data_IF_803177044721
#
_entry.id   IF_803177044721
#
_cell.length_a   1.000
_cell.length_b   1.000
_cell.length_c   1.000
_cell.angle_alpha   90.00
_cell.angle_beta   90.00
_cell.angle_gamma   90.00
#
_symmetry.space_group_name_H-M   'P 1'
#
loop_
_entity.id
_entity.type
_entity.pdbx_description
1 polymer ?
#
# COMPACT_ATOMS: atom_id res chain seq x y z
N UNK A 1 9.59 -30.47 -5.25
CA UNK A 1 10.21 -29.71 -5.97
C UNK A 1 9.26 -28.25 -5.92
N UNK A 2 9.70 -27.57 -5.21
CA UNK A 2 8.99 -26.09 -4.98
C UNK A 2 8.89 -25.15 -6.56
N UNK A 3 8.00 -25.14 -7.13
CA UNK A 3 7.80 -24.52 -8.49
C UNK A 3 8.44 -23.11 -8.02
N UNK A 4 9.23 -22.51 -8.74
CA UNK A 4 9.58 -21.04 -8.75
C UNK A 4 8.48 -20.43 -9.80
N UNK A 5 7.74 -19.89 -8.89
CA UNK A 5 6.75 -19.16 -10.06
C UNK A 5 7.75 -17.67 -10.20
N UNK A 6 7.55 -17.32 -11.31
CA UNK A 6 8.47 -16.20 -11.66
C UNK A 6 7.54 -15.29 -11.15
N UNK A 7 8.35 -14.94 -10.65
CA UNK A 7 7.78 -13.72 -9.45
C UNK A 7 7.27 -12.63 -10.86
N UNK A 8 6.53 -11.84 -10.98
CA UNK A 8 5.80 -10.63 -11.74
C UNK A 8 5.89 -9.65 -11.30
N UNK A 9 7.11 -9.25 -12.21
CA UNK A 9 7.83 -7.79 -11.77
C UNK A 9 6.97 -6.72 -12.16
N UNK A 10 7.05 -5.54 -11.02
CA UNK A 10 6.21 -4.48 -11.63
C UNK A 10 6.69 -3.91 -12.87
N UNK A 11 5.38 -3.05 -13.92
CA UNK A 11 5.73 -2.07 -14.79
C UNK A 11 6.64 -0.89 -14.32
N UNK A 12 7.86 -0.97 -15.10
CA UNK A 12 8.79 0.52 -15.06
C UNK A 12 8.90 1.36 -15.73
N UNK A 13 8.92 2.53 -15.56
CA UNK A 13 9.10 3.38 -16.34
C UNK A 13 10.73 3.90 -15.88
N UNK A 14 11.29 4.45 -17.16
CA UNK A 14 12.81 4.89 -17.23
C UNK A 14 12.57 6.17 -16.44
N UNK A 15 13.57 6.66 -15.89
CA UNK A 15 13.76 8.35 -15.70
C UNK A 15 13.78 9.31 -16.96
N UNK A 16 14.73 8.62 -18.03
CA UNK A 16 15.14 9.33 -19.43
C UNK A 16 13.70 9.06 -20.40
N UNK A 17 12.83 8.64 -19.67
CA UNK A 17 11.48 8.71 -20.56
C UNK A 17 10.55 9.41 -19.78
N UNK A 18 10.44 10.04 -18.79
CA UNK A 18 9.55 10.57 -17.96
C UNK A 18 8.98 11.67 -18.21
N UNK A 19 7.69 11.01 -18.81
CA UNK A 19 6.69 12.59 -18.72
C UNK A 19 5.60 12.22 -18.09
N UNK A 20 5.01 13.48 -17.76
CA UNK A 20 3.89 13.32 -16.75
C UNK A 20 2.28 12.55 -16.68
N UNK A 21 2.13 13.10 -18.24
CA UNK A 21 0.88 12.51 -19.06
C UNK A 21 1.10 10.42 -19.32
N UNK A 22 2.24 10.59 -19.65
CA UNK A 22 2.25 8.64 -19.46
C UNK A 22 2.74 8.13 -17.95
N UNK A 23 2.68 9.25 -17.27
CA UNK A 23 3.34 8.84 -15.70
C UNK A 23 1.35 8.55 -15.10
N UNK A 24 1.05 9.46 -15.53
CA UNK A 24 -0.50 9.35 -15.21
C UNK A 24 -1.22 8.25 -15.85
N UNK A 25 -0.90 8.26 -17.40
CA UNK A 25 -1.59 6.47 -18.19
C UNK A 25 -1.39 5.77 -17.60
N UNK A 26 -0.25 5.12 -17.04
CA UNK A 26 0.46 4.09 -16.26
C UNK A 26 0.05 3.88 -14.82
N UNK A 27 0.03 5.31 -14.23
CA UNK A 27 -1.03 4.87 -12.89
C UNK A 27 -2.38 4.56 -12.67
N UNK A 28 -3.48 5.27 -13.87
CA UNK A 28 -4.63 4.97 -14.23
C UNK A 28 -4.58 3.63 -14.86
N UNK A 29 -4.02 2.78 -15.64
CA UNK A 29 -4.17 1.63 -16.27
C UNK A 29 -3.74 0.57 -15.54
N UNK A 30 -2.50 0.84 -14.82
CA UNK A 30 -2.07 -0.22 -14.00
C UNK A 30 -2.28 0.00 -12.19
N UNK A 31 -2.48 0.94 -11.47
CA UNK A 31 -2.83 1.01 -10.94
C UNK A 31 -1.54 1.79 -9.79
N UNK A 32 -0.28 1.90 -10.46
CA UNK A 32 1.00 1.79 -9.73
C UNK A 32 1.81 2.42 -11.11
N UNK A 33 3.14 2.84 -10.58
CA UNK A 33 4.37 3.35 -11.05
C UNK A 33 5.79 2.60 -10.33
N UNK A 34 6.36 2.27 -11.13
CA UNK A 34 8.08 2.57 -10.66
C UNK A 34 8.91 2.88 -11.72
N UNK A 35 9.18 4.06 -10.97
CA UNK A 35 9.94 5.12 -11.84
C UNK A 35 11.55 4.58 -11.00
N UNK A 36 12.47 4.10 -12.08
CA UNK A 36 13.71 3.75 -11.96
C UNK A 36 14.90 4.39 -12.67
N UNK A 37 16.01 4.13 -12.39
CA UNK A 37 16.98 5.02 -12.77
C UNK A 37 17.03 6.80 -12.64
N UNK A 38 16.58 7.21 -11.13
CA UNK A 38 16.47 8.47 -11.00
C UNK A 38 17.89 8.73 -10.23
N UNK A 39 17.99 10.14 -11.12
CA UNK A 39 19.48 10.84 -10.70
C UNK A 39 19.19 11.16 -8.95
N UNK A 40 20.60 11.58 -8.23
CA UNK A 40 20.65 11.62 -7.22
C UNK A 40 20.39 13.31 -6.99
N UNK A 41 19.17 13.89 -6.12
CA UNK A 41 18.84 15.39 -6.32
C UNK A 41 17.74 15.37 -7.24
N UNK A 42 17.01 14.83 -7.60
CA UNK A 42 15.47 14.52 -8.07
C UNK A 42 14.87 14.52 -6.80
N UNK A 43 13.78 15.98 -7.15
CA UNK A 43 13.02 16.44 -5.86
C UNK A 43 11.76 15.66 -6.28
N UNK A 44 11.69 14.38 -5.50
CA UNK A 44 10.15 13.61 -5.34
C UNK A 44 9.22 13.96 -4.95
N UNK A 45 9.58 15.51 -4.07
CA UNK A 45 8.40 16.11 -3.23
C UNK A 45 7.45 16.88 -3.90
N UNK A 46 8.16 17.72 -4.64
CA UNK A 46 8.01 18.74 -5.71
C UNK A 46 7.54 17.27 -7.40
N UNK A 47 8.00 16.82 -7.40
CA UNK A 47 7.06 16.05 -8.42
C UNK A 47 5.77 15.44 -8.44
N UNK A 48 5.77 14.19 -6.69
CA UNK A 48 4.80 13.76 -6.70
C UNK A 48 3.83 15.12 -6.22
N UNK A 49 3.68 16.58 -5.75
CA UNK A 49 2.90 17.88 -5.96
C UNK A 49 2.12 17.75 -7.09
N UNK A 50 2.65 16.98 -8.11
CA UNK A 50 1.67 17.86 -9.25
C UNK A 50 1.13 16.48 -10.28
N UNK A 51 0.89 15.31 -9.41
CA UNK A 51 0.32 13.98 -9.23
C UNK A 51 -1.12 14.54 -8.33
N UNK A 52 -0.90 14.74 -6.82
CA UNK A 52 -2.32 15.87 -6.09
C UNK A 52 -1.28 16.13 -4.77
N UNK A 53 -2.28 16.65 -4.05
CA UNK A 53 -2.00 17.37 -2.73
C UNK A 53 -1.32 16.28 -2.03
N UNK A 54 -0.21 17.07 -1.19
CA UNK A 54 0.55 16.12 -0.15
C UNK A 54 -0.13 16.07 1.54
N UNK A 55 -0.43 15.02 1.52
CA UNK A 55 -1.46 14.76 2.97
C UNK A 55 -0.69 14.85 4.10
N UNK A 56 -0.48 15.36 5.22
CA UNK A 56 0.11 14.98 6.28
C UNK A 56 -0.09 13.12 7.02
N UNK A 57 1.40 12.81 7.44
CA UNK A 57 1.04 11.63 8.07
C UNK A 57 0.62 11.57 9.69
N UNK A 58 0.49 10.40 10.54
CA UNK A 58 -0.28 10.31 11.53
C UNK A 58 0.40 11.65 12.57
N UNK A 59 1.76 12.02 12.33
CA UNK A 59 2.93 13.00 13.10
C UNK A 59 2.26 14.54 12.75
N UNK A 60 1.42 14.33 11.58
CA UNK A 60 1.63 15.41 10.87
C UNK A 60 2.28 16.36 9.71
N UNK A 61 3.87 15.62 10.09
CA UNK A 61 4.68 15.87 9.32
C UNK A 61 4.22 14.88 7.55
N UNK A 62 5.00 15.82 6.67
CA UNK A 62 4.65 15.29 4.80
C UNK A 62 5.44 14.06 4.38
N UNK A 63 6.30 14.12 4.88
CA UNK A 63 7.69 12.66 4.88
C UNK A 63 7.80 11.92 5.94
N UNK A 64 7.61 10.45 5.84
CA UNK A 64 7.58 9.61 7.16
C UNK A 64 8.80 8.78 6.41
N UNK A 65 10.04 8.42 7.53
CA UNK A 65 11.01 7.80 7.64
C UNK A 65 10.44 6.69 7.96
N UNK A 66 10.98 5.66 6.74
CA UNK A 66 10.50 3.64 6.90
C UNK A 66 11.81 3.57 7.04
N UNK A 67 12.48 3.30 8.53
CA UNK A 67 13.65 2.53 8.80
C UNK A 67 13.36 1.99 9.86
N UNK A 68 13.84 0.48 9.99
CA UNK A 68 13.82 -0.31 11.17
C UNK A 68 14.48 0.22 12.53
N UNK A 69 13.10 0.07 13.57
CA UNK A 69 13.85 0.57 14.77
C UNK A 69 13.41 -0.55 15.72
N UNK A 70 14.31 -0.97 16.69
CA UNK A 70 14.29 -1.82 18.23
C UNK A 70 12.97 -1.70 18.55
N UNK A 71 12.24 -0.39 19.26
CA UNK A 71 11.24 -0.61 19.64
C UNK A 71 10.05 -1.18 18.60
N UNK A 72 10.24 -1.48 17.57
CA UNK A 72 9.11 -2.27 16.84
C UNK A 72 9.41 -4.04 16.27
N UNK A 73 10.59 -3.92 17.03
CA UNK A 73 10.56 -5.82 16.75
C UNK A 73 9.83 -6.59 16.80
N UNK A 74 9.05 -6.47 18.05
CA UNK A 74 7.92 -7.09 18.56
C UNK A 74 6.35 -6.88 17.94
N UNK A 75 6.62 -5.47 17.62
CA UNK A 75 5.13 -4.98 16.87
C UNK A 75 4.78 -5.41 15.60
N UNK A 76 3.68 -5.34 14.73
CA UNK A 76 2.90 -5.40 13.71
C UNK A 76 3.21 -3.90 13.33
N UNK A 77 4.18 -3.28 12.55
CA UNK A 77 4.61 -1.96 11.98
C UNK A 77 5.24 -2.24 10.66
N UNK A 78 5.28 -0.95 10.22
CA UNK A 78 6.30 -0.84 9.03
C UNK A 78 7.68 -0.36 9.26
N UNK A 79 7.92 0.07 10.39
CA UNK A 79 9.19 0.46 11.14
C UNK A 79 9.55 -0.99 11.90
N UNK A 80 10.00 -2.35 11.35
CA UNK A 80 10.51 -3.39 11.98
C UNK A 80 10.90 -3.93 10.52
N UNK A 81 11.81 -5.08 10.66
CA UNK A 81 11.99 -5.87 9.24
C UNK A 81 10.91 -6.93 9.37
N UNK A 82 10.26 -7.34 9.77
CA UNK A 82 8.70 -8.32 9.78
C UNK A 82 8.56 -8.48 8.52
N UNK A 83 7.84 -9.19 7.74
CA UNK A 83 6.81 -8.78 6.81
C UNK A 83 5.17 -8.51 7.24
N UNK A 84 5.20 -7.29 6.43
CA UNK A 84 3.83 -7.10 6.44
C UNK A 84 2.94 -8.01 5.79
N UNK A 85 1.69 -8.44 6.17
CA UNK A 85 0.45 -8.94 5.53
C UNK A 85 -0.21 -8.05 4.83
N UNK A 86 -0.91 -8.41 3.99
CA UNK A 86 -1.81 -7.41 2.58
C UNK A 86 -3.01 -6.56 3.51
N UNK A 87 -2.48 -4.93 2.94
CA UNK A 87 -3.38 -3.93 3.29
C UNK A 87 -3.57 -3.02 2.52
N UNK A 88 -4.29 -2.13 2.94
CA UNK A 88 -4.45 -0.65 1.95
C UNK A 88 -4.32 0.42 3.04
N UNK A 89 -3.65 1.23 2.84
CA UNK A 89 -3.13 2.38 3.83
C UNK A 89 -4.23 3.08 4.59
N UNK A 90 -4.19 3.47 5.48
CA UNK A 90 -4.78 4.34 6.67
C UNK A 90 -6.45 3.66 6.24
N UNK A 91 -7.10 2.58 6.43
CA UNK A 91 -8.26 2.11 6.25
C UNK A 91 -8.76 2.57 7.78
N UNK A 92 -8.31 3.07 8.52
CA UNK A 92 -8.68 3.24 10.15
C UNK A 92 -8.99 4.94 10.17
N UNK A 93 -8.67 5.62 8.70
CA UNK A 93 -9.42 6.71 9.01
C UNK A 93 -10.34 7.47 8.74
N UNK A 94 -11.53 8.25 9.47
CA UNK A 94 -12.58 8.01 9.49
C UNK A 94 -13.47 9.03 7.89
N UNK A 95 -12.33 9.89 7.34
CA UNK A 95 -12.36 9.96 5.97
C UNK A 95 -11.55 9.49 5.11
N UNK A 96 -11.44 9.89 3.82
CA UNK A 96 -11.11 9.12 3.06
C UNK A 96 -9.36 9.21 3.07
N UNK A 97 -9.21 7.74 2.81
CA UNK A 97 -7.99 7.64 3.24
C UNK A 97 -7.11 8.15 2.10
N UNK A 98 -5.37 8.11 2.07
CA UNK A 98 -4.49 8.93 1.04
C UNK A 98 -5.04 8.08 -0.56
N UNK A 99 -5.32 8.99 -1.58
CA UNK A 99 -5.45 8.23 -2.82
C UNK A 99 -4.39 7.37 -3.39
N UNK A 100 -3.12 8.18 -3.67
CA UNK A 100 -1.72 7.64 -3.39
C UNK A 100 -0.97 7.56 -2.67
N UNK A 101 -0.01 6.30 -2.72
CA UNK A 101 0.97 6.07 -1.29
C UNK A 101 2.48 6.37 -2.12
N UNK A 102 3.10 7.09 -1.96
CA UNK A 102 4.63 6.76 -2.40
C UNK A 102 5.56 6.42 -1.60
N UNK A 103 6.51 5.69 -1.99
CA UNK A 103 7.70 5.10 -1.62
C UNK A 103 9.10 5.38 -2.64
N UNK A 104 9.81 6.47 -1.61
CA UNK A 104 11.03 6.75 -2.15
C UNK A 104 12.52 6.41 -1.33
N UNK A 105 13.32 5.09 -2.26
CA UNK A 105 13.96 4.90 -1.49
C UNK A 105 15.21 5.55 -1.69
N UNK A 106 15.82 5.80 -0.64
CA UNK A 106 16.91 6.53 0.01
C UNK A 106 18.18 4.96 0.38
N UNK A 107 18.25 3.64 0.41
CA UNK A 107 19.05 2.74 0.73
C UNK A 107 17.86 1.80 0.83
N UNK A 108 18.20 0.84 -0.45
CA UNK A 108 17.77 -0.86 -0.83
C UNK A 108 18.36 -1.30 0.26
N UNK A 109 17.29 -2.52 0.63
CA UNK A 109 17.96 -3.95 1.48
C UNK A 109 19.36 -4.51 0.73
N UNK A 110 19.97 -4.36 1.37
CA UNK A 110 21.56 -5.40 0.63
C UNK A 110 21.50 -6.57 0.47
N UNK A 111 19.88 -7.26 1.33
CA UNK A 111 20.10 -8.77 1.10
C UNK A 111 18.80 -9.31 0.11
N UNK A 112 18.54 -7.98 -0.41
CA UNK A 112 17.32 -8.37 -1.24
C UNK A 112 16.22 -8.24 -0.93
N UNK A 113 16.06 -8.27 0.42
CA UNK A 113 14.75 -8.60 0.92
C UNK A 113 13.80 -6.75 1.07
N UNK A 114 12.73 -7.11 1.76
CA UNK A 114 12.12 -5.58 1.85
C UNK A 114 11.73 -5.48 0.43
N UNK A 115 11.18 -6.07 -0.33
CA UNK A 115 10.52 -5.97 -1.74
C UNK A 115 8.64 -4.99 -1.09
N UNK A 116 8.59 -4.03 -1.85
CA UNK A 116 7.25 -3.89 -1.71
C UNK A 116 6.01 -4.84 -3.09
N UNK A 117 4.72 -5.27 -2.46
CA UNK A 117 4.54 -6.36 -3.31
C UNK A 117 3.09 -5.88 -3.19
N UNK A 118 2.23 -5.45 -4.69
CA UNK A 118 1.14 -4.90 -5.17
C UNK A 118 0.48 -5.68 -5.90
N UNK A 119 -1.15 -5.98 -5.24
CA UNK A 119 -2.40 -6.61 -5.93
C UNK A 119 -3.03 -5.65 -6.25
N UNK A 120 -4.27 -5.93 -7.25
CA UNK A 120 -5.53 -4.93 -7.84
C UNK A 120 -6.57 -5.14 -7.27
N UNK A 121 -7.14 -4.81 -6.09
CA UNK A 121 -8.48 -5.34 -5.97
C UNK A 121 -9.99 -4.88 -6.47
N UNK A 122 -9.70 -3.89 -7.91
CA UNK A 122 -10.89 -3.71 -8.17
C UNK A 122 -10.84 -5.07 -9.70
N UNK A 123 -9.85 -6.18 -9.84
CA UNK A 123 -10.08 -7.31 -10.52
C UNK A 123 -10.36 -8.07 -9.50
N UNK A 124 -9.79 -8.11 -8.13
CA UNK A 124 -10.50 -8.87 -7.33
C UNK A 124 -12.11 -8.84 -7.03
N UNK A 125 -12.84 -7.62 -7.01
CA UNK A 125 -14.32 -7.09 -6.99
C UNK A 125 -15.05 -7.96 -8.20
N UNK A 126 -13.92 -7.98 -9.56
CA UNK A 126 -14.39 -8.62 -11.12
C UNK A 126 -14.38 -10.34 -10.56
N UNK A 127 -14.27 -10.67 -9.58
CA UNK A 127 -14.25 -12.19 -9.29
C UNK A 127 -15.60 -12.92 -8.33
N UNK A 128 -15.84 -11.41 -7.77
CA UNK A 128 -17.23 -11.61 -7.01
C UNK A 128 -18.03 -11.39 -7.46
N UNK A 129 -19.32 -12.44 -7.04
CA UNK A 129 -20.99 -12.14 -7.33
C UNK A 129 -21.30 -10.46 -7.26
N UNK A 130 -22.62 -10.31 -7.59
CA UNK A 130 -23.61 -9.01 -7.28
C UNK A 130 -23.63 -9.36 -5.50
N UNK A 131 -23.90 -10.17 -5.27
CA UNK A 131 -24.35 -10.12 -3.88
C UNK A 131 -23.35 -9.99 -2.65
N UNK A 132 -22.55 -10.86 -3.35
CA UNK A 132 -21.12 -10.58 -2.28
C UNK A 132 -20.61 -9.83 -2.49
N UNK A 133 -20.35 -8.58 -3.34
CA UNK A 133 -20.18 -7.06 -4.08
C UNK A 133 -21.20 -6.33 -2.69
N UNK A 134 -22.14 -6.58 -3.23
CA UNK A 134 -23.26 -5.84 -2.40
C UNK A 134 -23.06 -5.60 -0.76
N UNK A 135 -22.67 -7.05 -0.52
CA UNK A 135 -22.34 -7.86 0.74
C UNK A 135 -21.26 -6.93 1.21
N UNK A 136 -20.28 -6.46 0.71
CA UNK A 136 -18.67 -5.56 1.09
C UNK A 136 -18.96 -4.03 1.55
N UNK A 137 -20.05 -3.69 0.37
CA UNK A 137 -20.49 -2.45 0.03
C UNK A 137 -21.55 -1.86 1.22
N UNK A 138 -21.98 -3.28 1.80
CA UNK A 138 -23.07 -2.62 2.98
C UNK A 138 -23.16 -3.34 4.48
N UNK A 139 -21.74 -4.33 4.57
CA UNK A 139 -21.38 -4.85 6.14
C UNK A 139 -20.20 -4.12 6.34
N UNK A 140 -20.31 -3.15 7.50
CA UNK A 140 -19.53 -2.36 8.37
C UNK A 140 -18.63 -3.33 9.11
N UNK A 141 -17.35 -3.42 9.14
CA UNK A 141 -16.43 -3.66 10.28
C UNK A 141 -15.27 -2.67 10.78
N UNK A 142 -15.13 -2.81 12.01
CA UNK A 142 -13.91 -1.91 12.67
C UNK A 142 -12.65 -2.20 12.59
N UNK A 143 -11.92 -1.07 11.87
CA UNK A 143 -10.87 -1.12 11.43
C UNK A 143 -9.97 -0.60 12.84
N UNK A 144 -8.57 -0.70 13.37
CA UNK A 144 -7.66 -0.52 14.01
C UNK A 144 -6.47 -0.26 13.43
N UNK A 145 -5.65 0.59 14.54
CA UNK A 145 -4.17 1.26 13.62
C UNK A 145 -3.49 -0.20 14.00
N UNK A 146 -2.40 -0.33 13.12
CA UNK A 146 -1.19 -1.61 13.88
C UNK A 146 -1.36 -1.24 14.60
N UNK A 147 -0.42 -2.08 15.80
CA UNK A 147 0.06 -2.18 16.93
C UNK A 147 0.79 -1.00 17.17
N UNK A 148 2.29 -1.06 16.25
CA UNK A 148 3.08 -0.19 16.17
C UNK A 148 2.38 1.07 16.10
N UNK A 149 1.51 1.79 15.51
CA UNK A 149 0.68 2.69 15.60
C UNK A 149 0.20 3.24 17.11
N UNK A 150 -0.20 2.31 17.19
CA UNK A 150 -0.92 2.12 18.58
C UNK A 150 0.53 2.92 19.88
N UNK A 151 1.27 1.85 19.84
CA UNK A 151 1.91 1.92 21.01
C UNK A 151 2.88 3.28 21.03
N UNK A 152 2.29 4.54 19.46
CA UNK A 152 3.48 5.41 19.36
C UNK A 152 1.99 6.53 20.02
N UNK A 153 1.30 6.26 20.07
CA UNK A 153 -0.09 6.78 21.17
C UNK A 153 -0.38 7.70 19.76
N UNK A 154 -0.96 6.91 18.73
CA UNK A 154 -1.37 7.79 17.18
C UNK A 154 -2.36 6.73 16.49
N UNK A 155 -3.03 5.91 17.17
CA UNK A 155 -4.00 4.87 17.54
C UNK A 155 -5.44 5.55 16.68
N UNK A 156 -5.66 5.33 16.14
CA UNK A 156 -7.04 5.18 15.68
C UNK A 156 -8.38 4.35 15.07
N UNK A 157 -9.23 3.99 15.27
CA UNK A 157 -10.42 3.28 15.16
C UNK A 157 -11.46 3.62 14.49
N UNK A 158 -12.17 3.21 13.11
CA UNK A 158 -12.91 3.92 12.42
C UNK A 158 -13.97 2.69 12.04
N UNK A 159 -15.24 2.64 11.53
CA UNK A 159 -15.89 1.95 11.26
C UNK A 159 -16.56 2.23 9.50
N UNK A 160 -16.07 1.27 8.87
CA UNK A 160 -16.17 1.23 7.21
C UNK A 160 -16.78 -0.02 6.76
N UNK A 161 -17.60 -0.07 5.33
CA UNK A 161 -17.11 -0.74 5.02
C UNK A 161 -16.33 -1.23 4.37
N UNK A 162 -15.88 -2.41 3.73
CA UNK A 162 -14.88 -2.90 3.13
C UNK A 162 -14.63 -2.35 1.57
N UNK A 163 -15.86 -2.35 1.03
CA UNK A 163 -16.21 -1.89 -0.37
C UNK A 163 -16.94 -0.03 -0.26
N UNK A 164 -16.49 1.14 -0.25
CA UNK A 164 -16.93 1.97 -0.61
C UNK A 164 -17.33 2.62 -1.80
N UNK A 165 -18.62 2.89 -2.05
CA UNK A 165 -18.68 2.96 -3.43
C UNK A 165 -18.99 4.58 -2.88
N UNK A 166 -18.77 5.26 -4.54
CA UNK A 166 -19.13 6.54 -4.72
C UNK A 166 -19.81 6.78 -5.98
N UNK A 167 -20.70 8.22 -5.98
CA UNK A 167 -21.32 8.71 -6.82
C UNK A 167 -20.27 9.35 -7.66
N UNK A 168 -20.30 8.85 -8.92
CA UNK A 168 -19.50 9.56 -10.02
C UNK A 168 -17.98 9.65 -9.36
N UNK A 169 -17.69 8.57 -8.76
CA UNK A 169 -15.97 8.35 -8.20
C UNK A 169 -15.58 7.19 -8.39
N UNK A 170 -14.69 6.58 -8.72
CA UNK A 170 -14.19 5.03 -8.22
C UNK A 170 -14.16 4.48 -6.93
N UNK A 171 -14.96 3.50 -6.45
CA UNK A 171 -14.90 3.56 -5.38
C UNK A 171 -13.61 3.10 -4.33
N UNK A 172 -13.88 3.05 -3.00
CA UNK A 172 -12.28 2.88 -2.09
C UNK A 172 -12.44 1.70 -1.40
N UNK A 173 -11.67 1.00 -1.39
CA UNK A 173 -11.30 -0.31 -0.84
C UNK A 173 -10.61 -0.30 0.39
N UNK A 174 -11.16 -0.21 1.35
CA UNK A 174 -10.43 -0.28 2.48
C UNK A 174 -10.00 -2.41 3.27
N UNK A 175 -9.01 -2.57 3.19
CA UNK A 175 -8.44 -4.22 3.36
C UNK A 175 -7.15 -4.18 4.28
N UNK A 176 -7.42 -4.51 5.43
CA UNK A 176 -6.05 -5.20 6.35
C UNK A 176 -6.19 -6.27 6.85
N UNK A 177 -5.39 -7.28 6.29
CA UNK A 177 -5.56 -8.47 6.73
C UNK A 177 -5.27 -8.97 8.52
N UNK A 178 -4.55 -8.24 8.99
CA UNK A 178 -4.34 -7.80 10.47
C UNK A 178 -5.33 -7.29 11.82
N UNK A 179 -6.06 -5.97 10.74
CA UNK A 179 -6.20 -4.88 11.46
C UNK A 179 -8.00 -4.70 11.58
N UNK A 180 -8.44 -5.69 11.20
CA UNK A 180 -9.69 -5.81 11.37
C UNK A 180 -10.21 -6.30 12.39
N UNK A 181 -10.87 -5.63 12.88
CA UNK A 181 -11.71 -6.53 14.15
C UNK A 181 -13.04 -7.22 13.58
N UNK A 182 -13.80 -8.02 14.70
CA UNK A 182 -14.48 -9.24 14.42
C UNK A 182 -14.15 -10.09 13.56
N UNK A 183 -12.78 -10.43 14.45
CA UNK A 183 -12.26 -11.41 13.62
C UNK A 183 -13.16 -13.09 13.30
N UNK A 184 -13.72 -13.48 14.17
CA UNK A 184 -14.60 -14.75 13.88
C UNK A 184 -16.13 -14.41 13.54
N UNK A 185 -16.01 -13.27 12.39
CA UNK A 185 -17.25 -12.78 11.41
C UNK A 185 -16.85 -13.97 10.23
N UNK A 186 -17.80 -14.84 10.21
CA UNK A 186 -18.02 -16.05 8.51
C UNK A 186 -17.65 -15.34 7.29
N UNK A 187 -18.26 -14.47 7.35
CA UNK A 187 -17.70 -13.25 5.62
C UNK A 187 -16.93 -12.84 6.09
N UNK A 188 -16.32 -12.25 6.54
CA UNK A 188 -14.72 -11.44 7.05
C UNK A 188 -14.39 -12.22 6.71
N UNK A 189 -13.90 -13.74 7.40
CA UNK A 189 -12.87 -14.33 7.79
C UNK A 189 -12.71 -15.02 6.08
N UNK A 190 -13.96 -15.21 4.91
CA UNK A 190 -13.46 -15.83 3.72
C UNK A 190 -13.36 -15.07 3.04
N UNK A 191 -13.71 -13.75 3.14
CA UNK A 191 -13.25 -12.56 2.56
C UNK A 191 -11.44 -12.16 2.47
N UNK A 192 -11.02 -12.40 3.87
CA UNK A 192 -9.70 -12.33 4.03
C UNK A 192 -8.94 -13.05 3.35
N UNK A 193 -9.47 -14.68 3.51
CA UNK A 193 -8.72 -15.42 2.97
C UNK A 193 -8.46 -15.65 1.32
N UNK A 194 -9.87 -15.36 0.72
CA UNK A 194 -9.98 -15.31 -0.26
C UNK A 194 -9.36 -13.46 -1.04
N UNK A 195 -9.02 -12.97 -0.41
CA UNK A 195 -7.92 -11.63 -0.68
C UNK A 195 -6.65 -12.35 -0.69
N UNK A 196 -6.32 -13.49 0.17
CA UNK A 196 -5.06 -13.40 0.32
C UNK A 196 -4.60 -14.36 -0.64
N UNK A 197 -5.23 -15.28 -1.00
CA UNK A 197 -5.59 -16.11 -2.24
C UNK A 197 -5.29 -15.46 -3.35
N UNK A 198 -5.75 -14.45 -3.36
CA UNK A 198 -5.90 -13.84 -4.78
C UNK A 198 -4.32 -12.80 -5.03
N UNK A 199 -3.73 -12.22 -4.00
CA UNK A 199 -3.65 -12.00 -3.92
C UNK A 199 -1.52 -12.16 -3.64
N UNK A 200 -1.48 -14.00 -3.62
CA UNK A 200 -0.41 -14.48 -3.41
C UNK A 200 -0.51 -15.19 -5.30
N UNK A 201 -1.50 -15.01 -5.90
CA UNK A 201 -1.83 -15.46 -7.25
C UNK A 201 -1.50 -14.37 -7.90
N UNK A 202 -1.40 -13.33 -8.13
CA UNK A 202 -1.49 -11.99 -9.03
C UNK A 202 -0.73 -10.74 -8.49
N UNK A 203 0.16 -10.54 -7.65
CA UNK A 203 0.84 -9.59 -7.05
C UNK A 203 2.07 -9.53 -8.05
N UNK A 204 2.81 -8.20 -7.79
CA UNK A 204 3.92 -7.80 -8.31
C UNK A 204 5.11 -7.61 -7.50
N UNK A 205 6.24 -7.34 -7.37
CA UNK A 205 6.78 -7.25 -6.52
C UNK A 205 7.75 -5.89 -7.42
N UNK A 206 7.98 -5.30 -6.36
CA UNK A 206 9.58 -4.07 -6.64
C UNK A 206 10.36 -4.27 -5.46
N UNK A 207 11.60 -4.53 -6.82
CA UNK A 207 12.64 -4.52 -6.30
C UNK A 207 13.33 -2.83 -6.43
N UNK A 208 13.35 -2.13 -5.24
CA UNK A 208 14.21 -1.10 -4.93
C UNK A 208 15.43 -0.87 -4.99
N UNK A 209 15.61 0.68 -6.42
CA UNK A 209 17.12 0.73 -5.98
C UNK A 209 17.62 2.23 -5.55
N UNK A 210 18.50 2.61 -5.57
CA UNK A 210 18.74 3.93 -4.58
C UNK A 210 17.72 5.37 -5.77
N UNK A 211 17.29 5.98 -5.14
CA UNK A 211 16.29 7.29 -5.44
C UNK A 211 14.90 7.08 -6.22
N UNK A 212 14.77 5.35 -6.46
CA UNK A 212 13.88 4.63 -7.15
C UNK A 212 12.38 5.17 -6.48
N UNK A 213 11.29 5.46 -6.80
CA UNK A 213 9.89 5.90 -6.44
C UNK A 213 9.21 4.87 -6.89
N UNK A 214 8.20 4.35 -5.79
CA UNK A 214 6.89 3.30 -6.83
C UNK A 214 5.47 4.26 -5.97
N UNK A 215 4.98 4.61 -6.88
CA UNK A 215 3.86 5.29 -6.26
C UNK A 215 2.72 3.70 -6.63
N UNK A 216 1.71 3.87 -6.02
CA UNK A 216 0.19 3.43 -6.06
C UNK A 216 -1.00 3.98 -6.00
N UNK A 217 -1.78 3.61 -6.21
CA UNK A 217 -3.25 4.13 -6.02
C UNK A 217 -3.80 2.95 -4.82
N UNK A 218 -4.12 3.76 -3.83
CA UNK A 218 -3.90 3.29 -2.22
C UNK A 218 -5.72 2.59 -1.96
N UNK A 219 -6.56 3.61 -3.23
CA UNK A 219 -8.10 3.20 -3.30
C UNK A 219 -8.34 2.09 -3.63
N UNK A 220 -7.06 1.69 -4.74
CA UNK A 220 -7.70 0.32 -5.54
C UNK A 220 -6.88 -0.65 -5.13
N UNK A 221 -5.30 -0.29 -4.76
CA UNK A 221 -4.19 -1.62 -4.64
C UNK A 221 -4.33 -1.98 -3.21
N UNK A 222 -3.78 -3.08 -2.98
CA UNK A 222 -3.44 -3.66 -1.76
C UNK A 222 -2.00 -4.27 -1.74
N UNK A 223 -1.32 -3.78 -0.72
CA UNK A 223 0.09 -3.95 -0.53
C UNK A 223 0.32 -4.85 0.32
N UNK A 224 1.66 -5.49 0.37
CA UNK A 224 2.40 -6.23 1.44
C UNK A 224 4.28 -5.48 0.85
N UNK A 225 4.84 -6.34 2.23
CA UNK A 225 6.00 -6.03 2.08
C UNK A 225 6.53 -7.20 2.58
N UNK A 226 7.73 -7.36 1.80
CA UNK A 226 8.02 -8.94 2.27
C UNK A 226 9.68 -8.80 3.53
N UNK A 227 9.91 -9.96 4.16
CA UNK A 227 10.80 -9.48 5.20
C UNK A 227 12.24 -9.32 4.90
N UNK A 228 12.88 -8.82 5.45
CA UNK A 228 14.52 -8.28 5.33
C UNK A 228 15.08 -8.49 6.59
N UNK A 229 16.35 -8.34 6.66
CA UNK A 229 17.36 -8.36 7.68
C UNK A 229 18.52 -7.11 7.84
N UNK A 230 18.22 -6.56 6.38
CA UNK A 230 19.33 -5.36 6.84
C UNK A 230 18.91 -4.36 7.08
N UNK A 231 19.16 -3.43 8.57
CA UNK A 231 18.50 -2.82 9.22
C UNK A 231 19.00 -1.08 8.86
N UNK A 232 19.76 -1.33 7.97
CA UNK A 232 19.71 -0.15 7.04
C UNK A 232 18.93 0.49 5.93
N UNK A 233 18.54 -0.33 5.50
CA UNK A 233 17.21 -0.20 4.59
C UNK A 233 16.08 0.91 4.85
N UNK A 234 16.25 1.88 4.21
CA UNK A 234 15.45 3.91 4.14
C UNK A 234 14.74 3.82 2.93
N UNK A 235 13.54 4.09 3.51
CA UNK A 235 12.79 4.65 2.45
C UNK A 235 12.02 5.51 3.29
N UNK A 236 11.43 6.41 2.27
CA UNK A 236 10.69 7.68 2.46
C UNK A 236 9.38 7.50 1.65
N UNK A 237 7.92 7.42 2.87
CA UNK A 237 7.00 7.66 2.61
C UNK A 237 5.82 8.59 2.43
N UNK A 238 5.11 9.07 1.35
CA UNK A 238 4.57 10.28 1.14
C UNK A 238 3.21 9.87 0.54
N UNK A 239 2.20 10.74 1.61
CA UNK A 239 0.49 10.39 1.62
C UNK A 239 0.21 11.85 0.43
N UNK A 240 -0.79 11.19 -0.67
CA UNK A 240 -1.31 12.24 -1.74
C UNK A 240 -2.78 12.30 -1.51
N UNK A 241 -3.05 13.50 -1.20
CA UNK A 241 -4.72 13.14 -1.41
C UNK A 241 -5.53 13.21 -2.76
N UNK A 242 -6.83 12.28 -2.68
CA UNK A 242 -7.73 12.63 -3.52
C UNK A 242 -8.16 14.36 -3.98
N UNK A 243 -7.90 15.49 -5.29
CA UNK A 243 -8.20 15.72 -5.65
C UNK A 243 -9.78 16.53 -5.72
#
# INVERSE_FOLDING_TARGET
MISTQEQNVVSQLDYADLDLVRFQEMLDEHGYVYLHGVPTGFDHVQYLSQIGPLMPQYDGELIWSIKAQERFDDLYHSLNTKPLMPHTECYEFLGLPPKYLALWCLVPAADGGGQTTLSDLYRFLETLTAEEREKLASTKFPFVSSAGVQDMGLGKTAVHPLLEEREGRSPVMRFSYNCVAHRDDPFLLNVRERVLEFFNETHVAADFEPNSLLIWNNHRMVHSRTGYTDRNRHLRRIWLAED
#
